data_IF_315476013947
#
_entry.id   IF_315476013947
#
_cell.length_a   1.000
_cell.length_b   1.000
_cell.length_c   1.000
_cell.angle_alpha   90.00
_cell.angle_beta   90.00
_cell.angle_gamma   90.00
#
_symmetry.space_group_name_H-M   'P 1'
#
loop_
_entity.id
_entity.type
_entity.pdbx_description
1 polymer ?
#
# COMPACT_ATOMS: atom_id res chain seq x y z
N UNK A 1 14.13 17.46 14.66
CA UNK A 1 14.36 16.76 13.54
C UNK A 1 12.87 16.38 13.43
N UNK A 2 12.08 16.44 12.21
CA UNK A 2 10.63 15.88 12.52
C UNK A 2 10.50 14.47 11.83
N UNK A 3 9.64 13.86 12.67
CA UNK A 3 9.49 12.49 12.38
C UNK A 3 8.41 11.95 11.12
N UNK A 4 9.52 10.70 10.41
CA UNK A 4 8.86 10.63 9.33
C UNK A 4 6.83 10.29 9.11
N UNK A 5 6.04 10.61 8.13
CA UNK A 5 5.12 10.73 8.24
C UNK A 5 4.93 10.17 6.49
N UNK A 6 4.17 8.81 6.52
CA UNK A 6 3.91 8.40 5.38
C UNK A 6 2.49 9.16 4.53
N UNK A 7 3.07 9.15 3.43
CA UNK A 7 2.27 10.35 2.58
C UNK A 7 1.60 9.30 0.98
N UNK A 8 0.49 9.80 0.63
CA UNK A 8 -0.21 9.66 -0.53
C UNK A 8 1.04 9.14 -1.64
N UNK A 9 1.02 7.74 -2.41
CA UNK A 9 1.86 7.11 -3.38
C UNK A 9 3.40 6.98 -2.17
N UNK A 10 3.66 7.05 -1.09
CA UNK A 10 4.94 6.61 -0.80
C UNK A 10 4.92 5.01 -0.53
N UNK A 11 5.67 4.25 -1.10
CA UNK A 11 6.47 2.59 -0.84
C UNK A 11 6.94 2.78 0.31
N UNK A 12 6.07 1.73 1.65
CA UNK A 12 6.83 1.75 3.09
C UNK A 12 6.61 -0.24 3.08
N UNK A 13 7.72 -0.02 4.18
CA UNK A 13 7.74 -1.31 4.83
C UNK A 13 6.65 -1.54 6.13
N UNK A 14 5.80 -2.39 6.10
CA UNK A 14 4.85 -2.71 7.16
C UNK A 14 4.64 -4.06 7.58
N UNK A 15 4.68 -4.10 8.52
CA UNK A 15 4.16 -5.52 8.98
C UNK A 15 2.26 -5.92 9.05
N UNK A 16 2.38 -6.87 7.81
CA UNK A 16 0.71 -7.19 7.94
C UNK A 16 0.29 -8.22 8.81
N UNK A 17 1.23 -8.70 9.61
CA UNK A 17 0.66 -9.58 10.70
C UNK A 17 -0.21 -9.28 11.87
N UNK A 18 -1.31 -9.91 12.57
CA UNK A 18 -2.10 -11.23 12.07
C UNK A 18 -2.35 -10.91 10.50
N UNK A 19 -2.88 -11.88 9.80
CA UNK A 19 -3.54 -12.17 9.16
C UNK A 19 -4.92 -13.12 8.74
N UNK A 20 -5.65 -13.41 7.83
CA UNK A 20 -6.42 -14.41 7.87
C UNK A 20 -6.97 -14.43 6.16
N UNK A 21 -6.85 -15.48 6.54
CA UNK A 21 -7.20 -16.58 4.64
C UNK A 21 -6.20 -16.43 3.80
N UNK A 22 -7.08 -15.66 2.56
CA UNK A 22 -6.25 -15.02 1.55
C UNK A 22 -5.30 -13.46 1.58
N UNK A 23 -5.29 -12.73 2.59
CA UNK A 23 -4.47 -11.91 3.10
C UNK A 23 -3.18 -12.21 3.06
N UNK A 24 -2.10 -10.82 2.84
CA UNK A 24 -0.75 -11.26 2.59
C UNK A 24 -0.62 -10.88 4.23
N UNK A 25 0.85 -11.55 4.62
CA UNK A 25 1.03 -11.39 5.35
C UNK A 25 2.36 -11.10 5.77
N UNK A 26 3.17 -11.16 7.11
CA UNK A 26 4.54 -10.86 7.27
C UNK A 26 4.67 -9.27 6.70
N UNK A 27 6.36 -9.27 6.93
CA UNK A 27 6.90 -7.66 6.78
C UNK A 27 6.95 -7.35 5.31
N UNK A 28 6.20 -6.57 4.49
CA UNK A 28 5.82 -6.29 3.40
C UNK A 28 5.85 -4.99 2.81
N UNK A 29 6.76 -4.49 1.44
CA UNK A 29 5.97 -2.98 0.89
C UNK A 29 4.51 -3.30 0.71
N UNK A 30 4.00 -1.93 1.19
CA UNK A 30 2.72 -1.51 0.46
C UNK A 30 2.46 0.08 0.35
N UNK A 31 1.87 0.08 -0.67
CA UNK A 31 1.66 1.47 -0.94
C UNK A 31 0.40 2.46 -0.25
N UNK A 32 0.30 3.57 0.06
CA UNK A 32 0.14 4.26 0.61
C UNK A 32 -1.38 5.34 0.02
N UNK A 33 -2.13 5.18 -0.16
CA UNK A 33 -3.24 5.46 -0.43
C UNK A 33 -3.76 6.76 0.08
N UNK A 34 -3.45 7.50 1.53
CA UNK A 34 -4.32 8.31 1.96
C UNK A 34 -3.00 9.34 2.42
N UNK A 35 -3.35 10.45 2.65
CA UNK A 35 -2.52 11.18 2.85
C UNK A 35 -1.97 11.73 4.00
N UNK A 36 -0.43 12.34 4.32
CA UNK A 36 -0.69 12.97 5.45
C UNK A 36 -0.91 13.62 6.39
N UNK A 37 -2.07 14.42 5.84
CA UNK A 37 -2.55 15.17 6.82
C UNK A 37 -3.70 14.48 7.63
N UNK A 38 -4.33 12.79 6.88
CA UNK A 38 -5.05 12.12 7.44
C UNK A 38 -4.03 10.85 8.37
N UNK A 39 -2.54 10.68 7.69
CA UNK A 39 -1.95 9.54 8.43
C UNK A 39 -1.48 10.00 9.83
N UNK A 40 -1.05 11.15 10.07
CA UNK A 40 -0.50 11.44 11.30
C UNK A 40 -0.95 11.69 12.52
N UNK A 41 -2.70 11.24 12.54
CA UNK A 41 -3.15 10.73 13.88
C UNK A 41 -2.88 9.31 13.90
N UNK A 42 -2.43 8.44 13.12
CA UNK A 42 -1.57 7.29 13.58
C UNK A 42 -2.12 6.04 12.98
N UNK A 43 -3.13 6.40 11.80
CA UNK A 43 -3.76 4.74 11.02
C UNK A 43 -3.34 5.58 9.71
N UNK A 44 -3.71 4.60 8.32
CA UNK A 44 -2.80 5.00 7.06
C UNK A 44 -4.01 3.97 5.80
N UNK A 45 -4.35 4.11 4.93
CA UNK A 45 -4.49 3.23 4.22
C UNK A 45 -3.88 3.41 3.07
N UNK A 46 -3.51 1.45 2.78
CA UNK A 46 -2.42 1.05 1.83
C UNK A 46 -3.17 -0.44 1.12
N UNK A 47 -2.36 -0.40 0.18
CA UNK A 47 -2.61 -1.78 -0.25
C UNK A 47 -1.40 -2.59 -0.23
N UNK A 48 -0.84 -3.58 -0.13
CA UNK A 48 0.13 -4.76 -0.35
C UNK A 48 0.67 -4.81 -1.59
N UNK A 49 2.22 -4.92 -1.60
CA UNK A 49 3.02 -5.05 -2.72
C UNK A 49 2.99 -6.80 -2.39
N UNK A 50 3.17 -7.41 -3.80
CA UNK A 50 3.86 -8.70 -4.08
C UNK A 50 4.47 -8.77 -5.47
N UNK A 51 5.65 -9.86 -5.57
CA UNK A 51 6.33 -9.57 -6.43
C UNK A 51 6.55 -11.21 -7.12
N UNK A 52 4.89 -11.55 -7.27
CA UNK A 52 4.45 -12.89 -7.23
C UNK A 52 2.77 -12.53 -8.11
N UNK A 53 2.62 -12.44 -9.11
CA UNK A 53 1.57 -11.69 -9.63
C UNK A 53 0.99 -13.54 -9.78
N UNK A 54 -0.57 -13.57 -9.89
CA UNK A 54 -1.53 -14.43 -10.39
C UNK A 54 -2.41 -14.05 -11.81
N UNK A 55 -1.93 -12.59 -12.25
CA UNK A 55 -2.75 -11.88 -12.79
C UNK A 55 -4.09 -11.75 -13.40
N UNK A 56 -4.56 -11.18 -11.69
CA UNK A 56 -5.59 -10.90 -11.32
C UNK A 56 -6.44 -9.47 -12.01
N UNK A 57 -7.00 -8.97 -12.40
CA UNK A 57 -7.49 -7.50 -13.14
C UNK A 57 -7.80 -6.39 -11.47
N UNK A 58 -7.47 -6.44 -10.44
CA UNK A 58 -7.11 -5.42 -9.95
C UNK A 58 -5.56 -5.48 -9.47
N UNK A 59 -4.22 -5.97 -9.90
CA UNK A 59 -3.13 -6.38 -9.66
C UNK A 59 -2.92 -4.99 -10.16
N UNK A 60 -1.38 -3.95 -9.75
CA UNK A 60 -1.05 -2.86 -10.61
C UNK A 60 0.48 -3.05 -10.58
N UNK A 61 0.88 -3.43 -11.87
CA UNK A 61 2.23 -3.40 -12.11
C UNK A 61 3.17 -2.24 -11.32
N UNK A 62 4.13 -1.99 -10.97
CA UNK A 62 4.40 -0.73 -10.19
C UNK A 62 6.36 -1.11 -10.73
N UNK A 63 7.07 -0.44 -11.37
CA UNK A 63 8.62 -0.26 -11.93
C UNK A 63 9.08 -0.19 -11.19
N UNK A 64 10.09 -1.16 -10.77
CA UNK A 64 11.21 -0.51 -9.98
C UNK A 64 12.79 -1.33 -10.35
N UNK A 65 13.17 -2.14 -9.26
CA UNK A 65 14.36 -2.62 -9.21
C UNK A 65 13.83 -4.32 -9.98
N UNK A 66 12.85 -4.43 -9.13
CA UNK A 66 12.01 -5.76 -9.25
C UNK A 66 11.02 -5.09 -9.74
N UNK A 67 10.37 -6.26 -10.31
CA UNK A 67 8.46 -5.89 -11.12
C UNK A 67 7.58 -6.51 -9.45
N UNK A 68 7.14 -5.24 -9.28
CA UNK A 68 5.91 -6.08 -7.94
C UNK A 68 4.86 -5.25 -8.49
N UNK A 69 3.55 -5.87 -7.56
CA UNK A 69 2.43 -5.78 -8.23
C UNK A 69 1.52 -5.13 -6.70
N UNK A 70 0.91 -4.25 -7.30
CA UNK A 70 0.12 -3.76 -5.77
C UNK A 70 -1.39 -4.50 -6.03
N UNK A 71 -1.50 -5.06 -5.12
CA UNK A 71 -3.07 -5.74 -4.40
C UNK A 71 -4.38 -4.53 -4.46
N UNK A 72 -4.55 -4.21 -5.02
CA UNK A 72 -5.70 -2.68 -5.38
C UNK A 72 -6.67 -4.23 -4.63
N UNK A 73 -6.77 -4.68 -4.46
CA UNK A 73 -8.30 -5.53 -4.04
C UNK A 73 -8.01 -5.57 -2.59
N UNK A 74 -6.86 -5.17 -1.77
CA UNK A 74 -6.55 -5.69 -0.35
C UNK A 74 -6.21 -4.26 0.30
N UNK A 75 -7.34 -3.17 0.04
CA UNK A 75 -7.16 -2.14 0.78
C UNK A 75 -7.76 -2.24 2.67
N UNK A 76 -6.51 -1.82 3.24
CA UNK A 76 -6.39 -1.94 4.51
C UNK A 76 -6.00 -0.70 5.05
N UNK A 77 -6.83 -0.44 6.78
CA UNK A 77 -6.48 0.49 7.69
C UNK A 77 -5.55 0.16 8.78
N UNK A 78 -4.53 0.56 8.34
CA UNK A 78 -3.97 0.13 9.46
C UNK A 78 -2.84 1.18 10.43
N UNK A 79 -1.97 0.44 11.87
CA UNK A 79 -1.65 1.73 12.43
C UNK A 79 0.02 1.40 12.12
N UNK A 80 0.06 2.62 11.54
CA UNK A 80 1.16 2.64 10.70
C UNK A 80 2.51 2.18 11.62
N UNK A 81 2.48 3.34 12.50
CA UNK A 81 3.08 3.76 14.00
C UNK A 81 3.75 1.74 14.38
N UNK A 82 2.66 1.71 15.12
CA UNK A 82 2.76 0.16 15.83
C UNK A 82 3.39 -1.00 14.53
N UNK A 83 3.22 -0.93 13.60
CA UNK A 83 3.99 -1.60 12.57
C UNK A 83 5.40 -1.38 12.03
N UNK A 84 5.74 -0.51 12.35
CA UNK A 84 6.85 -0.27 11.97
C UNK A 84 7.31 0.70 10.91
N UNK A 85 6.32 1.45 10.35
CA UNK A 85 6.46 1.39 8.93
C UNK A 85 8.25 2.73 8.60
N UNK A 86 8.11 2.13 7.20
CA UNK A 86 9.61 2.23 7.04
C UNK A 86 9.46 2.95 5.85
N UNK A 87 10.15 4.46 5.41
CA UNK A 87 10.10 4.37 3.32
C UNK A 87 11.14 3.77 2.70
N UNK A 88 10.41 3.19 1.85
CA UNK A 88 11.30 2.51 0.82
C UNK A 88 11.24 3.18 -0.62
N UNK A 89 10.31 4.31 -0.80
CA UNK A 89 10.40 4.57 -1.97
C UNK A 89 8.84 5.44 -2.29
N UNK A 90 8.25 5.29 -3.51
CA UNK A 90 7.42 5.79 -3.65
C UNK A 90 7.06 5.34 -5.40
N UNK A 91 5.34 5.62 -5.61
CA UNK A 91 4.66 5.20 -7.18
C UNK A 91 4.86 6.41 -7.57
N UNK A 92 4.96 6.06 -9.25
CA UNK A 92 4.12 7.66 -10.07
C UNK A 92 2.85 7.80 -9.98
N UNK A 93 2.69 8.84 -10.21
CA UNK A 93 1.40 9.72 -10.24
C UNK A 93 0.28 8.66 -11.13
N UNK A 94 0.40 8.25 -12.15
CA UNK A 94 0.21 7.17 -12.70
C UNK A 94 -0.27 5.66 -12.36
N UNK A 95 1.13 5.02 -11.61
CA UNK A 95 0.29 3.99 -11.08
C UNK A 95 -0.62 4.10 -9.89
N UNK A 96 -0.57 5.21 -9.42
CA UNK A 96 -1.07 5.78 -7.73
C UNK A 96 -2.46 5.69 -8.36
N UNK A 97 -2.44 6.83 -9.55
CA UNK A 97 -4.14 6.90 -10.15
C UNK A 97 -4.93 5.20 -10.33
N UNK A 98 -3.95 4.70 -11.60
CA UNK A 98 -4.09 3.42 -11.27
C UNK A 98 -4.88 2.23 -10.37
N UNK A 99 -3.96 2.57 -9.34
CA UNK A 99 -4.31 1.97 -8.10
C UNK A 99 -6.02 2.25 -7.15
N UNK A 100 -5.78 3.59 -7.19
CA UNK A 100 -6.92 4.19 -6.73
C UNK A 100 -7.95 3.81 -7.71
N UNK A 101 -8.01 3.88 -8.68
CA UNK A 101 -9.40 3.85 -9.68
C UNK A 101 -9.55 2.52 -9.71
N UNK A 102 -8.73 1.25 -9.38
CA UNK A 102 -9.64 -0.42 -9.38
C UNK A 102 -9.83 -0.46 -7.71
N UNK A 103 -9.37 0.14 -6.72
CA UNK A 103 -9.95 0.15 -5.47
C UNK A 103 -11.59 0.92 -5.60
N UNK A 104 -11.62 1.96 -6.22
CA UNK A 104 -13.27 2.49 -6.03
C UNK A 104 -13.75 1.64 -6.74
N UNK A 105 -13.32 0.66 -7.82
CA UNK A 105 -14.29 0.32 -8.67
C UNK A 105 -14.69 -1.44 -7.74
N UNK A 106 -13.91 -1.54 -7.18
CA UNK A 106 -14.25 -2.03 -5.71
C UNK A 106 -15.18 -2.04 -4.68
N UNK A 107 -14.78 -1.06 -4.25
CA UNK A 107 -15.67 0.14 -2.74
C UNK A 107 -17.06 0.34 -3.90
N UNK A 108 -17.14 0.80 -4.84
CA UNK A 108 -18.49 1.73 -5.66
C UNK A 108 -18.11 3.03 -5.73
N UNK A 109 -18.93 3.82 -6.56
CA UNK A 109 -18.68 5.21 -6.50
C UNK A 109 -19.11 6.58 -5.08
#
# INVERSE_FOLDING_TARGET
MADYVPDEGDIIWLNFTPQSGHEQAGHRPAVVLSPAAYNRIGLLLCCPLTTKSKGYPFEVMVDGKTKSFVLADQVKSLDWKSRGAKRKGCVSETELSSIRAKARALIGK
#
